data_IF_342855840306
#
_entry.id   IF_342855840306
#
_cell.length_a   1.000
_cell.length_b   1.000
_cell.length_c   1.000
_cell.angle_alpha   90.00
_cell.angle_beta   90.00
_cell.angle_gamma   90.00
#
_symmetry.space_group_name_H-M   'P 1'
#
loop_
_entity.id
_entity.type
_entity.pdbx_description
1 polymer ?
#
# COMPACT_ATOMS: atom_id res chain seq x y z
N UNK A 1 -29.78 15.98 3.95
CA UNK A 1 -29.34 17.27 3.54
C UNK A 1 -30.79 18.35 3.90
N UNK A 2 -31.26 19.05 4.33
CA UNK A 2 -32.30 20.32 4.35
C UNK A 2 -31.78 21.27 4.14
N UNK A 3 -31.86 21.80 3.06
CA UNK A 3 -31.86 22.95 1.94
C UNK A 3 -33.02 24.10 2.39
N UNK A 4 -33.09 25.20 2.72
CA UNK A 4 -34.09 25.99 2.78
C UNK A 4 -33.50 27.82 2.57
N UNK A 5 -32.57 27.82 1.74
CA UNK A 5 -31.27 28.82 1.26
C UNK A 5 -32.62 29.97 0.26
N UNK A 6 -33.13 29.51 -0.04
CA UNK A 6 -34.04 30.06 -2.08
C UNK A 6 -35.15 29.85 -1.35
N UNK A 7 -35.99 31.04 -2.00
CA UNK A 7 -36.94 30.98 -2.47
C UNK A 7 -38.19 30.06 -3.69
N UNK A 8 -37.35 29.42 -4.11
CA UNK A 8 -37.73 28.53 -5.14
C UNK A 8 -37.08 27.04 -4.75
N UNK A 9 -38.59 26.43 -5.14
CA UNK A 9 -38.13 24.80 -4.58
C UNK A 9 -37.41 24.05 -5.46
N UNK A 10 -37.16 24.12 -6.82
CA UNK A 10 -36.94 23.59 -7.40
C UNK A 10 -35.20 24.12 -7.59
N UNK A 11 -34.35 25.35 -7.14
CA UNK A 11 -33.36 25.68 -6.89
C UNK A 11 -32.97 25.05 -5.65
N UNK A 12 -33.47 24.88 -4.39
CA UNK A 12 -33.05 24.26 -3.20
C UNK A 12 -33.17 22.99 -3.81
N UNK A 13 -33.90 22.19 -4.48
CA UNK A 13 -33.73 20.89 -4.77
C UNK A 13 -31.99 20.58 -5.57
N UNK A 14 -31.98 21.05 -6.79
CA UNK A 14 -30.79 21.15 -6.91
C UNK A 14 -29.76 21.29 -6.21
N UNK A 15 -29.57 22.46 -5.34
CA UNK A 15 -28.96 22.72 -4.51
C UNK A 15 -27.95 21.86 -3.45
N UNK A 16 -29.38 20.66 -3.02
CA UNK A 16 -29.62 19.28 -2.04
C UNK A 16 -28.81 17.93 -2.60
N UNK A 17 -29.30 18.58 -3.81
CA UNK A 17 -28.54 17.47 -4.76
C UNK A 17 -27.02 17.14 -4.94
N UNK A 18 -26.64 18.77 -5.13
CA UNK A 18 -25.30 18.90 -5.19
C UNK A 18 -24.31 18.79 -4.35
N UNK A 19 -25.29 19.07 -3.13
CA UNK A 19 -24.29 19.07 -1.50
C UNK A 19 -24.87 17.41 -1.27
N UNK A 20 -25.83 16.59 -1.46
CA UNK A 20 -25.98 15.03 -1.47
C UNK A 20 -24.68 14.55 -2.57
N UNK A 21 -24.59 14.76 -3.56
CA UNK A 21 -23.55 13.68 -4.31
C UNK A 21 -21.80 14.28 -3.79
N UNK A 22 -21.99 15.30 -4.04
CA UNK A 22 -20.20 16.02 -2.69
C UNK A 22 -20.03 15.26 -1.72
N UNK A 23 -21.71 14.81 -0.65
CA UNK A 23 -21.12 13.82 0.67
C UNK A 23 -20.87 12.46 0.28
N UNK A 24 -21.41 12.21 -1.18
CA UNK A 24 -21.32 10.72 -1.24
C UNK A 24 -20.51 10.78 -1.54
N UNK A 25 -19.53 11.44 -2.42
CA UNK A 25 -18.14 11.34 -3.02
C UNK A 25 -16.78 11.22 -2.12
N UNK A 26 -17.12 12.09 -1.31
CA UNK A 26 -16.36 11.96 0.41
C UNK A 26 -16.38 11.30 1.23
N UNK A 27 -17.61 10.40 1.12
CA UNK A 27 -17.74 9.04 1.51
C UNK A 27 -16.90 7.67 0.86
N UNK A 28 -17.51 7.82 -0.53
CA UNK A 28 -16.62 6.51 -1.47
C UNK A 28 -14.77 7.18 -1.29
N UNK A 29 -14.83 8.29 -1.35
CA UNK A 29 -13.73 8.42 -0.88
C UNK A 29 -12.78 8.15 0.32
N UNK A 30 -13.61 8.06 1.67
CA UNK A 30 -12.80 7.58 2.51
C UNK A 30 -13.07 6.10 2.98
N UNK A 31 -13.66 5.57 2.73
CA UNK A 31 -14.24 4.31 2.10
C UNK A 31 -12.89 3.38 1.26
N UNK A 32 -12.60 4.12 0.61
CA UNK A 32 -11.42 3.83 -0.43
C UNK A 32 -9.86 3.94 0.16
N UNK A 33 -9.97 5.42 0.86
CA UNK A 33 -8.26 5.58 1.40
C UNK A 33 -8.38 4.22 2.97
N UNK A 34 -9.55 3.96 3.60
CA UNK A 34 -9.73 3.01 4.48
C UNK A 34 -9.36 1.53 4.21
N UNK A 35 -10.00 1.53 3.14
CA UNK A 35 -9.44 0.05 2.56
C UNK A 35 -8.18 0.06 1.69
N UNK A 36 -7.76 1.00 1.52
CA UNK A 36 -6.42 1.31 0.68
C UNK A 36 -4.64 1.49 2.51
N UNK A 37 -5.47 1.54 3.82
CA UNK A 37 -4.54 2.49 4.92
C UNK A 37 -4.96 0.80 5.36
N UNK A 38 -6.25 -0.17 5.56
CA UNK A 38 -5.75 -1.72 5.56
C UNK A 38 -4.77 -2.48 4.67
N UNK A 39 -4.76 -2.22 3.51
CA UNK A 39 -3.77 -3.15 2.48
C UNK A 39 -2.44 -2.58 2.64
N UNK A 40 -2.03 -1.30 3.45
CA UNK A 40 -0.50 -0.99 3.37
C UNK A 40 -0.22 -1.53 4.94
N UNK A 41 -1.51 -2.09 5.62
CA UNK A 41 -0.47 -2.75 7.05
C UNK A 41 -0.23 -1.52 7.63
N UNK A 42 0.38 -2.00 8.89
CA UNK A 42 1.11 -1.70 9.61
C UNK A 42 2.54 -0.98 9.41
N UNK A 43 3.14 -0.91 8.27
CA UNK A 43 4.04 0.05 7.92
C UNK A 43 4.87 0.74 8.88
N UNK A 44 4.89 0.83 10.13
CA UNK A 44 6.17 1.32 10.99
C UNK A 44 7.18 1.16 10.37
N UNK A 45 8.06 2.58 9.86
CA UNK A 45 9.96 2.01 9.47
C UNK A 45 10.60 1.99 10.81
N UNK A 46 10.10 1.33 11.86
CA UNK A 46 10.36 0.28 13.29
C UNK A 46 11.74 0.21 12.91
N UNK A 47 12.73 0.54 13.70
CA UNK A 47 14.33 -0.60 13.66
C UNK A 47 13.63 -2.11 14.20
N UNK A 48 13.89 -2.85 12.90
CA UNK A 48 13.59 -4.11 13.20
C UNK A 48 12.52 -4.81 12.09
N UNK A 49 11.53 -3.76 11.66
CA UNK A 49 10.83 -4.29 10.83
C UNK A 49 11.60 -4.33 8.95
N UNK A 50 12.88 -4.31 8.71
CA UNK A 50 13.54 -4.62 7.52
C UNK A 50 13.79 -6.21 7.27
N UNK A 51 13.54 -6.04 5.79
CA UNK A 51 13.32 -7.56 5.17
C UNK A 51 14.38 -7.85 4.26
N UNK A 52 15.27 -6.50 3.86
CA UNK A 52 16.44 -6.80 3.26
C UNK A 52 17.66 -5.91 3.59
N UNK A 53 19.13 -7.00 3.43
CA UNK A 53 19.84 -6.30 3.53
C UNK A 53 20.86 -5.52 2.71
N UNK A 54 20.87 -4.64 2.08
CA UNK A 54 22.20 -4.16 1.33
C UNK A 54 23.09 -3.70 1.77
N UNK A 55 24.40 -4.42 1.63
CA UNK A 55 25.89 -3.66 2.03
C UNK A 55 26.91 -3.51 0.63
N UNK A 56 26.96 -2.04 0.22
CA UNK A 56 27.61 -1.84 -0.89
C UNK A 56 28.84 -1.82 -0.26
N UNK A 57 29.49 -1.35 0.80
CA UNK A 57 31.27 -1.16 1.10
C UNK A 57 30.84 -1.91 2.59
N UNK A 58 32.01 -2.82 3.02
CA UNK A 58 33.40 -2.99 2.07
C UNK A 58 33.40 -3.72 1.42
N UNK A 59 32.42 -4.50 1.30
CA UNK A 59 32.14 -6.21 0.57
C UNK A 59 30.58 -5.72 -0.05
N UNK A 60 30.24 -6.28 -1.12
CA UNK A 60 28.91 -5.93 -1.99
C UNK A 60 28.09 -7.53 -1.88
N UNK A 61 27.14 -7.25 -0.80
CA UNK A 61 26.21 -8.09 -0.70
C UNK A 61 24.71 -7.88 -0.40
N UNK A 62 23.93 -8.58 -0.97
CA UNK A 62 22.13 -8.11 -0.92
C UNK A 62 21.55 -9.55 -0.22
N UNK A 63 21.26 -9.36 0.97
CA UNK A 63 20.77 -10.30 1.86
C UNK A 63 19.34 -10.16 2.07
N UNK A 64 18.20 -11.24 1.66
CA UNK A 64 16.33 -11.26 1.96
C UNK A 64 16.53 -11.87 3.02
N UNK A 65 15.67 -11.53 4.65
CA UNK A 65 16.05 -11.98 5.91
C UNK A 65 14.82 -12.71 6.39
N UNK A 66 13.97 -12.98 5.10
CA UNK A 66 12.72 -13.92 5.09
C UNK A 66 13.08 -14.92 4.42
N UNK A 67 13.69 -14.76 3.68
CA UNK A 67 13.96 -16.05 2.30
C UNK A 67 15.13 -16.92 2.40
N UNK A 68 16.32 -15.90 3.18
CA UNK A 68 17.60 -16.57 3.37
C UNK A 68 18.50 -16.56 2.03
N UNK A 69 17.82 -16.12 0.67
CA UNK A 69 18.73 -15.78 -0.62
C UNK A 69 19.45 -14.64 -0.19
N UNK A 70 20.83 -14.68 -0.79
CA UNK A 70 21.81 -13.45 -1.00
C UNK A 70 22.50 -13.87 -2.72
N UNK A 71 22.77 -12.63 -2.90
CA UNK A 71 23.84 -12.04 -3.68
C UNK A 71 25.01 -11.43 -3.56
N UNK A 72 26.13 -11.38 -3.89
CA UNK A 72 26.79 -10.86 -4.47
C UNK A 72 26.94 -9.84 -5.82
N UNK A 73 26.11 -9.57 -6.28
CA UNK A 73 26.14 -8.71 -7.36
C UNK A 73 25.43 -7.82 -7.29
N UNK A 74 25.81 -6.45 -5.69
CA UNK A 74 24.73 -6.07 -6.00
C UNK A 74 24.42 -4.46 -6.95
N UNK A 75 24.95 -4.62 -8.03
CA UNK A 75 24.58 -3.51 -9.14
C UNK A 75 23.77 -3.96 -10.09
N UNK A 76 23.79 -5.21 -10.37
CA UNK A 76 22.55 -5.77 -11.22
C UNK A 76 21.37 -5.68 -10.42
N UNK A 77 21.22 -6.20 -8.93
CA UNK A 77 20.18 -6.07 -8.01
C UNK A 77 19.55 -4.84 -7.94
N UNK A 78 20.47 -2.97 -8.05
CA UNK A 78 20.11 -2.30 -8.36
C UNK A 78 19.62 -1.33 -9.26
N UNK A 79 19.84 -2.17 -10.44
CA UNK A 79 19.90 -2.16 -12.23
C UNK A 79 18.64 -2.68 -12.02
N UNK A 80 17.81 -3.41 -11.61
CA UNK A 80 16.44 -4.05 -11.35
C UNK A 80 16.49 -5.54 -11.24
N UNK A 81 17.43 -6.48 -11.32
CA UNK A 81 17.74 -7.82 -11.25
C UNK A 81 17.19 -8.05 -9.85
N UNK A 82 15.77 -8.14 -9.62
CA UNK A 82 14.93 -8.57 -8.37
C UNK A 82 13.96 -9.98 -8.59
N UNK A 83 14.04 -10.47 -9.46
CA UNK A 83 13.38 -11.28 -9.94
C UNK A 83 13.32 -12.26 -9.19
N UNK A 84 14.80 -12.95 -8.75
CA UNK A 84 15.28 -14.13 -8.03
C UNK A 84 14.76 -14.03 -6.38
N UNK A 85 14.70 -12.68 -5.74
CA UNK A 85 14.22 -12.57 -4.55
C UNK A 85 12.74 -12.37 -4.64
N UNK A 86 11.73 -11.91 -5.32
CA UNK A 86 10.31 -11.71 -5.87
C UNK A 86 9.62 -13.68 -6.23
N UNK A 87 10.81 -14.52 -6.76
CA UNK A 87 10.25 -15.66 -6.71
C UNK A 87 10.44 -16.50 -5.49
N UNK A 88 12.15 -16.21 -4.65
CA UNK A 88 11.90 -16.83 -3.80
C UNK A 88 10.75 -16.73 -2.47
N UNK A 89 10.41 -15.13 -2.16
CA UNK A 89 9.50 -14.89 -1.46
C UNK A 89 8.07 -15.50 -1.98
N UNK A 90 7.24 -15.40 -3.25
CA UNK A 90 6.44 -16.49 -3.03
C UNK A 90 6.60 -17.91 -3.04
N UNK A 91 7.64 -18.77 -3.26
CA UNK A 91 7.94 -19.72 -2.93
C UNK A 91 7.82 -20.10 -1.17
N UNK A 92 8.68 -19.17 -0.75
CA UNK A 92 8.49 -19.31 0.68
C UNK A 92 7.42 -18.92 1.35
N UNK A 93 6.10 -18.02 0.65
CA UNK A 93 5.22 -17.60 1.48
C UNK A 93 4.19 -19.15 1.82
N UNK A 94 4.28 -19.49 0.09
CA UNK A 94 3.12 -20.93 -0.32
C UNK A 94 3.91 -21.89 0.58
N UNK A 95 5.33 -21.99 1.36
CA UNK A 95 5.52 -23.09 1.77
C UNK A 95 4.69 -22.82 3.70
N UNK A 96 4.47 -21.45 3.75
CA UNK A 96 3.73 -21.19 5.62
C UNK A 96 2.56 -21.84 5.20
N UNK A 97 2.36 -22.44 6.14
CA UNK A 97 0.33 -22.86 6.43
C UNK A 97 0.07 -21.62 6.38
N UNK A 98 -1.19 -21.29 5.78
CA UNK A 98 -2.13 -20.46 5.81
C UNK A 98 -2.83 -20.29 7.41
N UNK A 99 -2.61 -19.67 8.45
CA UNK A 99 -3.62 -19.65 9.29
C UNK A 99 -4.58 -19.63 9.17
N UNK A 100 -5.12 -19.53 9.23
CA UNK A 100 -6.77 -19.47 9.07
C UNK A 100 -7.88 -19.27 10.08
#
# INVERSE_FOLDING_TARGET
VSCQNERSQIQNRASAMAVLQAKLLERKRAEQAAKMAELRGDSSGSWGTQIRNYVLHPYQNVKDLRTGLETGNTAAVMDGEIDDFIEAEIRWLRKQPTEA
#
